data_IF_171272961803
#
_entry.id   IF_171272961803
#
_cell.length_a   1.000
_cell.length_b   1.000
_cell.length_c   1.000
_cell.angle_alpha   90.00
_cell.angle_beta   90.00
_cell.angle_gamma   90.00
#
_symmetry.space_group_name_H-M   'P 1'
#
loop_
_entity.id
_entity.type
_entity.pdbx_description
1 polymer ?
#
# COMPACT_ATOMS: atom_id res chain seq x y z
N UNK A 1 21.57 -5.12 -7.17
CA UNK A 1 21.01 -4.88 -6.18
C UNK A 1 19.68 -4.72 -6.04
N UNK A 2 18.91 -5.92 -5.95
CA UNK A 2 17.04 -5.68 -6.38
C UNK A 2 16.98 -5.20 -5.07
N UNK A 3 16.47 -3.93 -4.59
CA UNK A 3 15.77 -3.37 -3.75
C UNK A 3 14.48 -3.91 -3.11
N UNK A 4 14.22 -4.17 -2.07
CA UNK A 4 12.46 -4.92 -1.89
C UNK A 4 11.93 -4.66 -2.09
N UNK A 5 11.37 -5.05 -3.64
CA UNK A 5 10.32 -4.87 -3.94
C UNK A 5 8.87 -4.89 -2.65
N UNK A 6 8.44 -4.06 -2.19
CA UNK A 6 7.14 -4.01 -0.69
C UNK A 6 6.35 -4.77 -1.47
N UNK A 7 6.00 -5.93 -1.43
CA UNK A 7 4.74 -6.80 -1.92
C UNK A 7 3.51 -6.81 -0.69
N UNK A 8 3.44 -5.67 0.51
CA UNK A 8 2.47 -5.39 0.99
C UNK A 8 2.30 -4.32 1.72
N UNK A 9 1.46 -4.02 1.59
CA UNK A 9 0.98 -2.65 2.57
C UNK A 9 1.57 -2.15 3.65
N UNK A 10 2.59 -1.20 3.69
CA UNK A 10 2.91 -1.06 5.49
C UNK A 10 2.07 -0.29 5.94
N UNK A 11 0.87 -0.28 6.17
CA UNK A 11 -0.28 0.00 7.16
C UNK A 11 -0.65 -1.52 7.91
N UNK A 12 -1.33 -2.02 6.51
CA UNK A 12 -2.11 -3.34 7.65
C UNK A 12 -1.06 -5.19 6.95
N UNK A 13 -0.56 -4.94 6.19
CA UNK A 13 0.48 -6.15 5.92
C UNK A 13 -0.21 -6.72 4.52
N UNK A 14 -0.95 -6.17 4.23
CA UNK A 14 -2.24 -6.91 3.44
C UNK A 14 -1.73 -6.83 1.87
N UNK A 15 -1.32 -7.99 1.17
CA UNK A 15 -0.88 -8.28 -0.36
C UNK A 15 -1.16 -7.05 -0.85
N UNK A 16 -0.36 -6.28 -2.11
CA UNK A 16 -0.48 -5.05 -2.98
C UNK A 16 -0.51 -5.95 -4.41
N UNK A 17 -0.82 -7.09 -4.65
CA UNK A 17 -1.17 -8.15 -5.69
C UNK A 17 -2.60 -8.56 -5.51
N UNK A 18 -3.16 -9.04 -4.01
CA UNK A 18 -4.42 -9.13 -4.16
C UNK A 18 -5.63 -8.21 -4.45
N UNK A 19 -6.17 -8.03 -5.14
CA UNK A 19 -7.24 -6.66 -5.67
C UNK A 19 -8.28 -6.42 -4.80
N UNK A 20 -8.03 -5.38 -3.64
CA UNK A 20 -8.99 -5.07 -2.78
C UNK A 20 -10.30 -4.59 -3.06
N UNK A 21 -9.68 -3.75 -4.16
CA UNK A 21 -10.71 -2.61 -4.63
C UNK A 21 -9.80 -2.56 -6.64
N UNK A 22 -11.33 -1.96 -6.97
CA UNK A 22 -10.79 -1.69 -8.04
C UNK A 22 -9.47 -0.81 -8.79
N UNK A 23 -8.57 -0.98 -9.63
CA UNK A 23 -6.99 -0.34 -9.63
C UNK A 23 -7.76 0.62 -11.03
N UNK A 24 -7.18 1.90 -10.78
CA UNK A 24 -7.37 2.88 -12.31
C UNK A 24 -6.12 2.71 -12.47
N UNK A 25 -5.84 2.55 -13.71
CA UNK A 25 -4.32 2.28 -14.63
C UNK A 25 -3.95 3.25 -15.28
N UNK A 26 -2.91 3.82 -15.41
CA UNK A 26 -2.82 5.07 -16.36
C UNK A 26 -0.95 4.86 -17.06
N UNK A 27 -0.61 4.16 -17.68
CA UNK A 27 -0.05 3.33 -18.16
C UNK A 27 0.92 2.31 -16.98
N UNK A 28 2.08 2.79 -16.80
CA UNK A 28 3.27 1.67 -16.15
C UNK A 28 2.79 1.82 -14.44
N UNK A 29 1.68 3.12 -13.96
CA UNK A 29 1.41 3.47 -13.12
C UNK A 29 -0.08 2.82 -12.50
N UNK A 30 -0.27 2.14 -11.52
CA UNK A 30 -1.80 2.16 -10.71
C UNK A 30 -1.84 2.28 -9.69
N UNK A 31 -3.16 2.50 -9.00
CA UNK A 31 -3.77 3.49 -7.69
C UNK A 31 -4.22 2.60 -7.49
N UNK A 32 -4.19 2.14 -6.16
CA UNK A 32 -5.06 0.71 -5.54
C UNK A 32 -5.27 1.59 -4.41
N UNK A 33 -6.42 0.67 -3.55
CA UNK A 33 -7.04 1.08 -2.60
C UNK A 33 -6.69 -0.77 -1.50
N UNK A 34 -6.00 -0.47 -0.94
CA UNK A 34 -5.67 -1.17 -0.02
C UNK A 34 -7.09 -2.07 1.34
N UNK A 35 -6.94 -3.34 1.32
CA UNK A 35 -8.36 -3.53 2.26
C UNK A 35 -8.26 -2.77 3.88
N UNK A 36 -7.59 -2.28 3.77
CA UNK A 36 -7.43 -1.04 5.36
C UNK A 36 -8.06 -0.29 4.64
N UNK A 37 -8.24 0.74 3.45
CA UNK A 37 -8.65 1.66 3.50
C UNK A 37 -7.10 3.03 3.11
N UNK A 38 -6.11 1.99 2.92
CA UNK A 38 -4.68 3.31 2.41
C UNK A 38 -5.13 3.21 0.71
N UNK A 39 -4.61 4.22 0.38
CA UNK A 39 -3.97 4.62 -1.40
C UNK A 39 -3.13 3.89 -1.20
N UNK A 40 -2.52 2.91 -2.24
CA UNK A 40 -1.12 2.51 -2.89
C UNK A 40 -0.87 3.21 -3.86
N UNK A 41 -0.08 3.72 -4.17
CA UNK A 41 0.56 3.50 -5.90
C UNK A 41 1.83 2.56 -6.25
N UNK A 42 1.29 2.03 -7.20
CA UNK A 42 2.77 1.19 -7.90
C UNK A 42 2.95 1.37 -9.06
N UNK A 43 4.17 1.26 -9.31
CA UNK A 43 5.14 1.45 -10.68
C UNK A 43 5.26 -0.13 -11.31
N UNK A 44 4.85 -0.55 -12.44
CA UNK A 44 5.10 -2.01 -12.89
C UNK A 44 4.79 -2.79 -11.51
N UNK A 45 3.72 -2.87 -10.87
CA UNK A 45 3.42 -3.53 -10.05
C UNK A 45 4.23 -3.49 -9.05
N UNK A 46 5.25 -2.86 -8.68
CA UNK A 46 6.02 -1.82 -7.34
C UNK A 46 5.32 -1.02 -6.81
N UNK A 47 4.96 -1.52 -5.61
CA UNK A 47 5.12 -0.16 -4.44
C UNK A 47 5.86 0.99 -4.36
N UNK A 48 5.82 2.32 -4.90
CA UNK A 48 6.44 3.05 -5.56
C UNK A 48 6.17 4.07 -3.81
N UNK A 49 4.86 4.19 -3.82
CA UNK A 49 4.17 5.06 -2.66
C UNK A 49 3.32 4.92 -1.65
N UNK A 50 2.83 5.21 -0.90
CA UNK A 50 2.03 4.70 0.22
C UNK A 50 1.87 6.50 1.33
N UNK A 51 0.87 6.43 1.92
CA UNK A 51 0.48 7.13 2.84
C UNK A 51 1.88 7.47 4.03
N UNK A 52 2.08 8.16 4.66
CA UNK A 52 2.60 7.75 6.10
C UNK A 52 1.87 7.01 6.96
N UNK A 53 2.44 5.69 7.47
CA UNK A 53 1.57 5.17 8.68
C UNK A 53 1.92 6.20 10.27
N UNK A 54 0.40 6.29 10.12
CA UNK A 54 0.68 6.73 11.80
C UNK A 54 0.75 6.19 12.64
N UNK A 55 1.86 5.48 13.40
CA UNK A 55 1.65 4.99 14.53
C UNK A 55 1.14 5.38 15.75
N UNK A 56 -0.25 5.48 15.28
CA UNK A 56 -0.86 5.64 16.92
C UNK A 56 -0.77 4.44 17.72
N UNK A 57 0.29 4.71 18.80
CA UNK A 57 0.65 3.80 19.80
C UNK A 57 -0.78 3.67 20.60
N UNK A 58 -1.14 2.17 20.12
CA UNK A 58 -2.38 2.21 21.48
C UNK A 58 -2.64 2.83 23.04
N UNK A 59 -1.05 2.63 23.23
CA UNK A 59 -0.78 3.01 24.62
C UNK A 59 -1.45 4.91 24.96
N UNK A 60 -2.86 5.15 25.13
CA UNK A 60 -3.23 5.90 26.03
C UNK A 60 -4.76 6.00 26.26
N UNK A 61 -5.18 5.11 26.66
CA UNK A 61 -6.46 4.75 27.64
C UNK A 61 -6.25 5.20 28.67
N UNK A 62 -6.06 6.23 29.69
CA UNK A 62 -6.17 6.52 30.79
C UNK A 62 -7.28 6.07 31.99
#
# INVERSE_FOLDING_TARGET
MLGRVNTRCPHCGWPVDDPAYPADAHGPVAYRRCACGAWLVLERGALVASPRVRTTSPDRVG
#
